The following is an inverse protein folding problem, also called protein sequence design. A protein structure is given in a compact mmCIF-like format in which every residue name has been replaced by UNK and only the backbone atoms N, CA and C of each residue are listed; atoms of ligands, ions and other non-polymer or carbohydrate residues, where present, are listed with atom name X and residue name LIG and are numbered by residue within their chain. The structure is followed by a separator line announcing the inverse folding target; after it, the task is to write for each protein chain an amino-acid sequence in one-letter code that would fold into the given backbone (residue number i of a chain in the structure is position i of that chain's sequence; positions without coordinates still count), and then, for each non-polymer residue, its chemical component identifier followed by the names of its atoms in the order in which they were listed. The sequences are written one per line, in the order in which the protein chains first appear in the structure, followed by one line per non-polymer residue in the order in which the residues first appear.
data_IF_598144302186
#
_entry.id   IF_598144302186
#
_cell.length_a   1.000
_cell.length_b   1.000
_cell.length_c   1.000
_cell.angle_alpha   90.00
_cell.angle_beta   90.00
_cell.angle_gamma   90.00
#
_symmetry.space_group_name_H-M   'P 1'
#
loop_
_entity.id
_entity.type
_entity.pdbx_description
1 polymer ?
#
# COMPACT_ATOMS: atom_id res chain seq x y z
N UNK A 1 18.86 10.88 21.44
CA UNK A 1 19.01 10.10 22.66
C UNK A 1 20.34 8.98 22.30
N UNK A 2 21.53 9.22 22.62
CA UNK A 2 23.15 8.86 22.37
C UNK A 2 22.73 6.85 22.67
N UNK A 3 23.59 6.11 21.96
CA UNK A 3 23.39 5.04 22.20
C UNK A 3 24.25 4.46 23.91
N UNK A 4 24.47 5.42 24.31
CA UNK A 4 24.92 5.13 25.53
C UNK A 4 23.78 4.79 26.65
N UNK A 5 22.71 5.54 26.20
CA UNK A 5 21.76 6.00 27.34
C UNK A 5 20.63 4.95 27.64
N UNK A 6 20.84 3.67 26.46
CA UNK A 6 20.34 2.34 26.54
C UNK A 6 20.89 1.37 27.91
N UNK A 7 20.26 1.19 28.66
CA UNK A 7 20.57 0.09 29.88
C UNK A 7 21.25 -0.75 29.40
N UNK A 8 22.22 -1.29 29.52
CA UNK A 8 23.14 -2.69 29.08
C UNK A 8 22.42 -3.93 29.17
N UNK A 9 21.09 -4.03 30.35
CA UNK A 9 20.54 -5.34 30.14
C UNK A 9 19.42 -5.19 29.04
N UNK A 10 18.63 -4.22 28.57
CA UNK A 10 17.91 -3.85 27.87
C UNK A 10 18.47 -3.73 26.15
N UNK A 11 19.99 -3.93 25.92
CA UNK A 11 20.58 -3.89 24.30
C UNK A 11 21.10 -5.61 24.47
N UNK A 12 21.08 -6.43 25.77
CA UNK A 12 21.24 -7.93 25.78
C UNK A 12 20.49 -8.25 25.79
N UNK A 13 19.18 -8.03 26.17
CA UNK A 13 17.71 -8.50 26.58
C UNK A 13 17.28 -8.55 24.47
N UNK A 14 17.43 -7.20 23.84
CA UNK A 14 17.20 -6.81 22.18
C UNK A 14 18.09 -8.00 21.43
N UNK A 15 19.24 -8.32 21.80
CA UNK A 15 20.35 -8.88 20.98
C UNK A 15 19.87 -10.64 21.65
N UNK A 16 19.14 -11.07 21.78
CA UNK A 16 19.11 -12.28 21.96
C UNK A 16 18.55 -12.66 20.97
N UNK A 17 18.82 -14.09 20.33
CA UNK A 17 18.31 -14.39 19.05
C UNK A 17 16.76 -14.67 18.81
N UNK A 18 16.42 -14.73 19.96
CA UNK A 18 14.48 -15.40 19.93
C UNK A 18 13.71 -13.93 19.92
N UNK A 19 14.16 -12.80 19.90
CA UNK A 19 13.23 -11.45 19.72
C UNK A 19 12.04 -11.22 18.56
N UNK A 20 11.27 -11.94 18.46
CA UNK A 20 10.39 -12.04 17.69
C UNK A 20 9.21 -10.94 17.24
N UNK A 21 9.18 -10.34 18.97
CA UNK A 21 8.89 -8.84 18.19
C UNK A 21 9.56 -7.64 17.84
N UNK A 22 10.79 -7.88 18.03
CA UNK A 22 11.96 -6.75 17.17
C UNK A 22 11.80 -7.37 15.72
N UNK A 23 11.85 -8.34 15.27
CA UNK A 23 11.61 -8.69 13.78
C UNK A 23 10.50 -8.87 13.12
N UNK A 24 9.22 -9.18 13.91
CA UNK A 24 7.73 -8.82 13.46
C UNK A 24 8.17 -7.03 13.24
N UNK A 25 8.44 -5.69 14.16
CA UNK A 25 7.95 -4.39 14.16
C UNK A 25 9.05 -4.38 13.04
N UNK A 26 10.43 -4.63 12.69
CA UNK A 26 11.32 -4.60 11.43
C UNK A 26 10.31 -4.90 10.30
N UNK A 27 9.35 -5.79 9.96
CA UNK A 27 8.81 -6.44 9.09
C UNK A 27 7.77 -5.90 9.01
N UNK A 28 6.63 -5.29 9.72
CA UNK A 28 5.71 -4.78 9.71
C UNK A 28 6.07 -3.14 9.55
N UNK A 29 7.23 -2.64 9.65
CA UNK A 29 7.54 -1.44 9.27
C UNK A 29 8.22 -1.26 7.81
N UNK A 30 8.80 -1.98 7.27
CA UNK A 30 9.01 -2.75 5.91
C UNK A 30 7.73 -2.39 4.70
N UNK A 31 6.60 -3.41 5.62
CA UNK A 31 4.95 -3.24 5.02
C UNK A 31 5.14 -2.04 4.42
N UNK A 32 4.92 -1.01 5.78
CA UNK A 32 4.57 0.51 5.64
C UNK A 32 4.92 1.17 4.50
N UNK A 33 6.08 1.03 4.28
CA UNK A 33 6.88 1.46 3.56
C UNK A 33 6.39 0.90 2.15
N UNK A 34 6.50 -0.41 2.02
CA UNK A 34 6.10 -0.72 0.47
C UNK A 34 4.38 -0.72 0.43
N UNK A 35 4.07 -1.08 1.18
CA UNK A 35 1.94 -0.55 0.99
C UNK A 35 2.12 0.72 0.60
N UNK A 36 2.39 1.50 1.15
CA UNK A 36 2.10 3.43 0.60
C UNK A 36 3.29 3.55 -0.38
N UNK A 37 4.02 2.79 -0.87
CA UNK A 37 4.41 3.48 -2.23
C UNK A 37 3.47 2.68 -3.13
N UNK A 38 3.11 1.40 -3.31
CA UNK A 38 2.29 0.97 -3.91
C UNK A 38 1.01 1.41 -4.08
N UNK A 39 0.41 2.08 -3.44
CA UNK A 39 -1.00 2.46 -3.24
C UNK A 39 -0.73 4.20 -4.13
N UNK A 40 0.40 4.60 -3.20
CA UNK A 40 0.44 5.76 -4.01
C UNK A 40 1.06 5.53 -5.93
N UNK A 41 1.96 4.92 -6.30
CA UNK A 41 2.20 4.40 -7.33
C UNK A 41 0.99 4.00 -8.26
N UNK A 42 -0.12 3.38 -7.51
CA UNK A 42 -1.02 2.74 -8.38
C UNK A 42 -2.13 3.64 -8.52
N UNK A 43 -2.78 4.69 -7.76
CA UNK A 43 -3.10 6.18 -7.95
C UNK A 43 -2.78 7.01 -9.09
N UNK A 44 -1.18 7.13 -8.71
CA UNK A 44 -0.52 8.07 -10.39
C UNK A 44 -0.68 7.33 -11.25
N UNK A 45 -0.25 6.10 -11.44
CA UNK A 45 -0.45 5.42 -12.84
C UNK A 45 -1.65 5.00 -13.60
N UNK A 46 -2.56 4.77 -12.73
CA UNK A 46 -4.48 4.38 -13.38
C UNK A 46 -4.75 5.89 -14.27
N UNK A 47 -4.33 7.10 -13.25
CA UNK A 47 -4.89 8.32 -13.75
C UNK A 47 -3.84 8.32 -15.04
N UNK A 48 -2.22 8.52 -14.77
CA UNK A 48 -1.59 8.79 -16.11
C UNK A 48 -2.04 7.82 -17.08
N UNK A 49 -1.89 6.42 -16.89
CA UNK A 49 -2.56 5.43 -18.37
C UNK A 49 -4.17 6.12 -18.98
N UNK A 50 -4.98 6.32 -18.13
CA UNK A 50 -5.90 6.84 -18.23
C UNK A 50 -5.95 7.99 -19.62
N UNK A 51 -5.30 8.92 -19.59
CA UNK A 51 -4.45 10.06 -19.95
C UNK A 51 -3.62 9.67 -20.89
N UNK A 52 -3.27 8.44 -21.19
CA UNK A 52 -2.40 8.35 -22.56
C UNK A 52 -2.55 7.57 -23.37
N UNK A 53 -2.10 8.55 -24.28
CA UNK A 53 -2.51 8.58 -26.09
C UNK A 53 -1.65 7.64 -27.33
N UNK A 54 -0.12 8.44 -26.62
CA UNK A 54 0.54 8.08 -27.40
C UNK A 54 1.66 7.33 -26.41
N UNK A 55 2.66 7.03 -27.61
CA UNK A 55 3.43 5.74 -27.20
C UNK A 55 4.98 6.08 -27.96
N UNK A 56 5.61 6.30 -26.94
CA UNK A 56 7.45 7.01 -27.36
C UNK A 56 8.25 5.99 -26.77
N UNK A 57 9.56 5.04 -27.97
CA UNK A 57 10.75 4.26 -27.22
C UNK A 57 11.44 5.01 -26.63
N UNK A 58 11.38 5.21 -25.88
CA UNK A 58 12.88 6.08 -24.46
C UNK A 58 13.66 4.77 -24.23
N UNK A 59 15.18 4.99 -24.93
CA UNK A 59 16.16 4.17 -23.88
C UNK A 59 15.54 2.63 -24.32
N UNK A 60 15.11 2.38 -25.67
CA UNK A 60 14.59 0.61 -25.68
C UNK A 60 13.41 0.36 -25.35
N UNK A 61 13.03 1.47 -24.23
CA UNK A 61 11.78 0.86 -23.38
C UNK A 61 10.25 1.59 -23.89
N UNK A 62 9.48 0.67 -24.21
CA UNK A 62 7.93 1.68 -24.82
C UNK A 62 7.70 2.38 -23.44
N UNK A 63 7.31 4.08 -23.78
CA UNK A 63 7.15 4.92 -22.37
C UNK A 63 5.50 5.59 -22.91
N UNK A 64 4.81 5.38 -22.21
CA UNK A 64 3.54 6.10 -22.49
C UNK A 64 3.78 8.09 -22.02
N UNK A 65 3.21 8.70 -23.08
CA UNK A 65 3.39 9.90 -23.05
C UNK A 65 1.27 10.16 -22.35
N UNK A 66 1.41 10.96 -21.31
CA UNK A 66 0.13 11.43 -20.79
C UNK A 66 -0.39 12.88 -22.11
N UNK A 67 -1.14 13.13 -22.51
CA UNK A 67 -1.76 14.00 -22.80
C UNK A 67 -1.84 15.19 -21.80
N UNK A 68 -2.38 16.46 -22.87
CA UNK A 68 -2.57 17.94 -21.87
C UNK A 68 -3.22 17.96 -21.02
N UNK A 69 -4.28 17.42 -20.99
CA UNK A 69 -5.41 16.99 -19.85
C UNK A 69 -4.98 16.48 -18.48
N UNK A 70 -3.87 15.53 -18.69
CA UNK A 70 -3.45 15.20 -17.57
C UNK A 70 -2.78 16.40 -16.69
N UNK A 71 -1.39 16.90 -17.35
CA UNK A 71 -1.13 18.33 -17.10
C UNK A 71 -2.08 19.53 -16.83
N UNK A 72 -3.19 19.41 -16.89
CA UNK A 72 -4.10 20.70 -16.33
C UNK A 72 -4.91 20.11 -15.15
N UNK A 73 -5.14 18.62 -15.06
CA UNK A 73 -5.13 18.35 -13.62
C UNK A 73 -4.46 18.13 -12.44
N UNK A 74 -2.74 17.84 -12.91
CA UNK A 74 -2.09 18.34 -11.64
C UNK A 74 -1.76 19.48 -11.88
N UNK A 75 -2.03 20.69 -12.64
CA UNK A 75 -1.53 22.34 -12.53
C UNK A 75 -2.03 22.92 -10.68
N UNK A 76 -0.72 23.25 -10.40
CA UNK A 76 -0.92 23.38 -8.61
C UNK A 76 -0.69 23.06 -7.50
N UNK A 77 -1.01 22.03 -7.95
CA UNK A 77 -1.34 20.52 -6.80
C UNK A 77 -0.23 19.54 -7.18
N UNK A 78 0.42 18.80 -6.08
CA UNK A 78 1.25 17.51 -5.95
C UNK A 78 0.39 16.52 -7.05
N UNK A 79 1.37 15.56 -7.87
CA UNK A 79 0.53 14.48 -8.84
C UNK A 79 -0.39 13.82 -8.10
N UNK A 80 0.30 13.14 -6.63
CA UNK A 80 -0.82 12.26 -6.19
C UNK A 80 -1.40 12.96 -5.36
N UNK A 81 -1.77 14.57 -5.07
CA UNK A 81 -2.97 15.04 -4.65
C UNK A 81 -3.87 15.26 -5.84
N UNK A 82 -3.62 15.39 -6.78
CA UNK A 82 -4.19 15.67 -8.26
C UNK A 82 -5.10 14.22 -8.16
N UNK A 83 -4.13 13.20 -8.74
CA UNK A 83 -4.96 12.08 -8.90
C UNK A 83 -5.68 11.47 -7.95
N UNK A 84 -5.63 11.68 -6.24
CA UNK A 84 -6.46 11.15 -5.46
C UNK A 84 -7.70 12.16 -5.89
N UNK A 85 -7.66 13.18 -5.94
CA UNK A 85 -9.20 14.31 -6.42
C UNK A 85 -9.78 13.61 -7.89
N UNK A 86 -9.11 13.42 -9.18
CA UNK A 86 -9.64 12.85 -10.20
C UNK A 86 -10.57 11.35 -9.77
N UNK A 87 -9.86 10.53 -8.61
CA UNK A 87 -10.54 9.21 -8.05
C UNK A 87 -11.69 9.34 -8.11
N UNK A 88 -11.60 10.58 -6.54
CA UNK A 88 -13.01 10.98 -5.99
C UNK A 88 -13.95 10.77 -6.96
N UNK A 89 -13.58 12.33 -7.98
CA UNK A 89 -14.50 12.39 -9.13
C UNK A 89 -15.38 11.34 -9.58
N UNK A 90 -14.34 10.32 -9.60
CA UNK A 90 -14.87 9.16 -10.69
C UNK A 90 -15.45 8.30 -9.87
N UNK A 91 -15.71 8.18 -8.65
CA UNK A 91 -16.13 7.32 -7.79
C UNK A 91 -15.17 6.50 -7.36
N UNK A 92 -13.93 6.39 -8.00
CA UNK A 92 -13.26 4.73 -7.72
C UNK A 92 -12.74 5.03 -5.75
N UNK A 93 -12.91 6.32 -5.30
CA UNK A 93 -12.55 6.10 -4.11
C UNK A 93 -13.61 7.33 -3.49
N UNK A 94 -14.05 7.00 -2.02
CA UNK A 94 -14.91 7.61 -1.16
C UNK A 94 -14.41 8.41 -0.45
N UNK A 95 -14.61 9.30 0.17
CA UNK A 95 -14.48 10.49 0.81
C UNK A 95 -13.46 9.82 2.37
N UNK A 96 -14.32 8.84 2.58
CA UNK A 96 -13.71 8.16 4.29
C UNK A 96 -12.36 7.67 3.54
N UNK A 97 -12.06 7.13 2.32
CA UNK A 97 -11.15 6.16 1.31
C UNK A 97 -9.98 7.17 1.36
N UNK A 98 -10.33 8.39 1.26
CA UNK A 98 -9.26 9.60 1.01
C UNK A 98 -8.91 10.00 2.46
N UNK A 99 -9.64 10.01 3.61
CA UNK A 99 -8.92 9.87 4.85
C UNK A 99 -8.01 8.98 5.21
N UNK A 100 -8.48 7.79 5.14
CA UNK A 100 -7.52 6.81 5.21
C UNK A 100 -6.20 7.02 4.27
N UNK A 101 -6.63 7.16 3.14
CA UNK A 101 -4.78 7.46 2.41
C UNK A 101 -4.18 9.07 2.92
N UNK A 102 -5.04 9.64 3.41
CA UNK A 102 -4.24 10.57 4.34
C UNK A 102 -3.35 10.47 5.89
N UNK A 103 -4.61 9.61 6.17
CA UNK A 103 -3.97 9.29 7.53
C UNK A 103 -3.21 7.95 7.59
N UNK A 104 -2.78 7.35 6.42
CA UNK A 104 -1.81 6.16 6.33
C UNK A 104 -0.63 6.91 5.72
N UNK A 105 -0.47 7.67 4.99
CA UNK A 105 0.09 8.38 4.77
C UNK A 105 1.26 9.23 5.62
N UNK A 106 0.85 9.52 6.63
CA UNK A 106 1.00 10.14 8.11
C UNK A 106 1.46 8.99 8.63
N UNK A 107 0.73 8.20 9.29
CA UNK A 107 2.16 6.82 9.50
C UNK A 107 2.75 6.87 9.54
N UNK A 108 2.89 6.45 7.82
CA UNK A 108 4.04 5.82 7.08
C UNK A 108 5.26 7.17 7.74
N UNK A 109 4.93 8.20 7.48
CA UNK A 109 6.03 9.01 7.90
C UNK A 109 6.61 8.60 9.20
N UNK A 110 5.97 9.02 9.86
CA UNK A 110 6.36 8.31 11.84
C UNK A 110 6.74 7.42 11.67
N UNK A 111 6.63 6.83 10.74
CA UNK A 111 7.37 4.88 10.83
C UNK A 111 8.35 5.43 9.93
N UNK A 112 9.07 5.59 9.32
CA UNK A 112 9.78 5.92 8.53
C UNK A 112 11.10 6.97 9.58
N UNK A 113 10.45 8.00 10.06
CA UNK A 113 11.43 8.49 10.89
C UNK A 113 11.58 7.79 12.22
N UNK A 114 10.25 7.39 13.11
CA UNK A 114 10.85 7.02 14.50
C UNK A 114 10.70 5.36 14.56
N UNK A 115 11.21 4.71 13.31
CA UNK A 115 11.31 3.39 13.80
C UNK A 115 11.93 2.82 14.66
N UNK A 116 13.12 3.36 14.72
CA UNK A 116 14.10 3.03 16.21
C UNK A 116 12.98 3.45 17.64
N UNK A 117 12.27 4.70 17.55
CA UNK A 117 11.87 4.19 18.77
C UNK A 117 10.43 3.53 18.90
N UNK A 118 9.85 3.10 17.71
CA UNK A 118 8.78 1.50 17.96
C UNK A 118 9.20 0.64 18.44
N UNK A 119 10.43 0.07 18.02
CA UNK A 119 11.60 -0.74 18.24
C UNK A 119 12.03 -1.05 19.90
N UNK A 120 12.32 0.39 20.23
CA UNK A 120 12.99 0.14 21.63
C UNK A 120 11.96 0.99 22.92
N UNK A 121 11.43 1.88 22.11
CA UNK A 121 10.60 2.40 23.82
C UNK A 121 9.27 1.67 23.86
N UNK A 122 9.38 0.95 25.43
CA UNK A 122 8.20 0.11 25.83
C UNK A 122 7.25 1.61 26.06
N UNK A 123 7.20 2.46 26.01
CA UNK A 123 6.10 3.70 26.05
C UNK A 123 4.99 3.83 24.71
N UNK A 124 6.14 2.98 23.82
CA UNK A 124 5.19 3.37 22.32
C UNK A 124 4.57 1.86 22.00
N UNK A 125 3.12 2.25 22.26
CA UNK A 125 2.64 1.03 21.21
C UNK A 125 3.45 0.07 20.28
N UNK A 126 2.94 -0.75 19.51
CA UNK A 126 3.09 -1.43 18.41
C UNK A 126 2.83 -0.87 17.51
N UNK A 127 3.18 -1.27 16.22
CA UNK A 127 2.68 -0.91 15.24
C UNK A 127 1.37 -0.93 14.61
N UNK A 128 0.63 -0.46 14.03
CA UNK A 128 -0.90 -0.58 13.77
C UNK A 128 -0.35 -1.25 12.59
N UNK A 129 -0.97 -2.98 12.58
CA UNK A 129 -1.30 -3.77 11.58
C UNK A 129 -2.49 -3.31 11.25
N UNK A 130 -3.70 -2.87 11.66
CA UNK A 130 -4.78 -2.77 11.24
C UNK A 130 -4.68 -1.58 10.18
N UNK A 131 -4.43 -0.80 10.28
CA UNK A 131 -4.24 0.12 9.63
C UNK A 131 -3.24 -0.26 8.45
N UNK A 132 -2.33 -1.36 8.38
CA UNK A 132 -1.85 -1.49 7.22
C UNK A 132 -2.22 -2.34 6.36
N UNK A 133 -3.53 -3.28 6.43
CA UNK A 133 -4.47 -3.63 6.33
C UNK A 133 -5.54 -3.17 5.01
N UNK A 134 -6.16 -2.15 6.25
CA UNK A 134 -6.86 -1.42 5.66
C UNK A 134 -6.39 -0.75 4.44
N UNK A 135 -5.25 -0.09 4.17
CA UNK A 135 -4.60 0.35 3.53
C UNK A 135 -4.49 -0.51 2.01
N UNK A 136 -4.02 -1.95 2.63
CA UNK A 136 -4.34 -3.10 1.09
C UNK A 136 -5.20 -3.18 0.92
N UNK A 137 -6.55 -3.17 1.46
CA UNK A 137 -7.68 -3.56 1.21
C UNK A 137 -7.98 -2.31 0.12
N UNK A 138 -7.86 -1.06 0.31
CA UNK A 138 -8.35 0.48 -0.07
C UNK A 138 -7.22 0.25 -1.43
N UNK A 139 -5.99 -0.37 -1.58
CA UNK A 139 -5.56 -0.35 -2.75
C UNK A 139 -6.19 -1.76 -3.88
N UNK A 140 -6.09 -2.79 -3.04
CA UNK A 140 -6.95 -3.91 -4.03
C UNK A 140 -8.69 -2.98 -4.36
N UNK A 141 -9.12 -2.33 -3.30
CA UNK A 141 -10.52 -1.67 -4.33
C UNK A 141 -10.07 -1.16 -5.39
N UNK A 142 -9.43 0.21 -5.47
CA UNK A 142 -8.80 1.00 -6.46
C UNK A 142 -8.77 -0.14 -7.94
N UNK A 143 -7.76 -0.66 -7.70
CA UNK A 143 -7.12 -1.93 -8.56
C UNK A 143 -8.29 -2.44 -9.19
N UNK A 144 -8.82 -3.67 -8.33
CA UNK A 144 -10.14 -3.52 -9.10
C UNK A 144 -11.04 -2.94 -9.73
N UNK A 145 -11.44 -2.01 -9.31
CA UNK A 145 -12.57 -0.60 -9.60
C UNK A 145 -11.96 -0.46 -11.12
N UNK A 146 -10.25 -0.65 -11.03
CA UNK A 146 -10.18 0.11 -12.88
C UNK A 146 -10.31 -0.58 -13.60
N UNK A 147 -10.24 -2.24 -13.06
CA UNK A 147 -9.96 -2.91 -13.94
C UNK A 147 -11.39 -3.42 -14.22
N UNK A 148 -12.08 -2.92 -14.13
CA UNK A 148 -13.85 -3.40 -14.32
C UNK A 148 -14.31 -2.31 -14.84
N UNK A 149 -14.24 -1.08 -14.41
CA UNK A 149 -15.20 -0.15 -15.13
C UNK A 149 -14.01 0.33 -16.38
N UNK A 150 -12.81 0.37 -16.45
CA UNK A 150 -12.20 0.53 -17.88
C UNK A 150 -11.68 -0.54 -18.44
N UNK A 151 -10.40 -1.74 -17.83
CA UNK A 151 -9.60 -2.60 -18.49
C UNK A 151 -10.47 -3.44 -19.14
N UNK A 152 -11.92 -3.85 -18.74
CA UNK A 152 -12.36 -5.23 -19.10
C UNK A 152 -13.58 -4.39 -19.82
N UNK A 153 -13.99 -3.36 -19.43
CA UNK A 153 -15.55 -2.58 -20.10
C UNK A 153 -14.96 -2.40 -21.80
N UNK A 154 -13.55 -2.00 -21.89
CA UNK A 154 -13.61 -2.28 -23.73
C UNK A 154 -12.60 -3.22 -24.21
N UNK A 155 -12.53 -4.38 -23.69
CA UNK A 155 -12.20 -5.92 -23.95
C UNK A 155 -13.66 -6.67 -24.34
N UNK A 156 -13.81 -6.67 -26.02
CA UNK A 156 -14.59 -7.41 -26.16
C UNK A 156 -14.56 -8.75 -26.08
N UNK A 157 -14.12 -9.64 -25.44
CA UNK A 157 -13.76 -10.71 -24.76
C UNK A 157 -14.19 -10.70 -23.28
N UNK A 158 -14.38 -9.75 -22.66
CA UNK A 158 -15.47 -9.56 -21.80
C UNK A 158 -16.90 -8.89 -21.67
N UNK A 159 -17.03 -8.51 -22.67
CA UNK A 159 -18.84 -7.84 -22.37
C UNK A 159 -19.85 -8.80 -22.54
N UNK A 160 -19.77 -10.06 -22.08
CA UNK A 160 -21.33 -10.97 -22.26
C UNK A 160 -20.38 -12.00 -21.27
N UNK A 161 -19.46 -12.36 -20.31
CA UNK A 161 -18.88 -13.03 -19.27
C UNK A 161 -19.29 -12.52 -17.97
N UNK A 162 -20.25 -13.29 -17.59
CA UNK A 162 -20.32 -13.14 -15.88
C UNK A 162 -18.98 -13.20 -15.00
N UNK A 163 -18.57 -11.99 -14.83
CA UNK A 163 -17.15 -12.45 -13.98
C UNK A 163 -17.50 -11.81 -12.40
N UNK A 164 -17.04 -12.67 -11.91
CA UNK A 164 -16.88 -12.30 -10.40
C UNK A 164 -15.83 -11.46 -9.84
N UNK A 165 -16.79 -10.38 -9.81
CA UNK A 165 -16.04 -9.00 -9.24
C UNK A 165 -14.93 -9.40 -8.11
N UNK A 166 -15.26 -10.28 -7.32
CA UNK A 166 -14.48 -10.33 -5.90
C UNK A 166 -13.21 -11.56 -5.93
N UNK A 167 -13.20 -11.78 -7.35
CA UNK A 167 -12.07 -12.92 -7.80
C UNK A 167 -11.17 -11.59 -8.74
N UNK A 168 -11.72 -10.72 -8.93
CA UNK A 168 -10.59 -9.68 -10.20
C UNK A 168 -10.16 -8.96 -8.80
N UNK A 169 -8.64 -10.02 -9.35
CA UNK A 169 -7.08 -8.97 -9.13
C UNK A 169 -6.30 -8.97 -9.75
N UNK A 170 -5.15 -7.86 -10.33
CA UNK A 170 -3.89 -7.62 -10.95
C UNK A 170 -2.80 -8.80 -10.48
N UNK A 171 -1.92 -8.67 -11.47
CA UNK A 171 -0.78 -9.72 -10.90
C UNK A 171 0.15 -8.67 -9.77
N UNK A 172 0.49 -7.25 -9.94
CA UNK A 172 0.41 -6.63 -8.80
C UNK A 172 0.39 -6.12 -7.58
N UNK A 173 -1.22 -6.81 -7.61
CA UNK A 173 -1.94 -6.76 -6.45
C UNK A 173 -2.07 -7.74 -5.43
N UNK A 174 -1.72 -9.32 -6.22
CA UNK A 174 -1.65 -10.31 -6.21
C UNK A 174 0.03 -10.57 -5.04
N UNK A 175 0.41 -10.27 -5.67
CA UNK A 175 1.80 -10.35 -5.89
C UNK A 175 2.57 -9.28 -3.96
N UNK A 176 2.10 -8.10 -3.65
CA UNK A 176 1.59 -7.23 -2.56
C UNK A 176 0.74 -8.33 -1.69
N UNK A 177 -0.21 -9.10 -1.54
CA UNK A 177 -0.67 -9.95 -0.99
C UNK A 177 -0.40 -11.17 -0.69
N UNK A 178 1.17 -11.46 -1.39
CA UNK A 178 1.74 -12.85 -1.35
C UNK A 178 2.90 -12.09 -0.46
N UNK A 179 3.80 -10.83 -0.34
CA UNK A 179 4.73 -10.12 0.35
C UNK A 179 4.33 -10.19 2.11
N UNK A 180 2.52 -9.67 1.90
CA UNK A 180 2.39 -9.55 3.48
C UNK A 180 2.34 -10.83 3.75
N UNK A 181 1.79 -11.81 3.31
CA UNK A 181 1.41 -13.25 3.93
C UNK A 181 2.40 -13.64 4.33
N UNK A 182 3.77 -13.87 3.34
CA UNK A 182 5.20 -14.28 3.91
C UNK A 182 5.66 -13.52 4.97
N UNK A 183 5.71 -12.03 5.27
CA UNK A 183 6.24 -11.36 6.02
C UNK A 183 5.74 -11.72 7.34
N UNK A 184 4.07 -11.74 7.44
CA UNK A 184 3.60 -12.08 8.68
C UNK A 184 3.17 -13.51 8.82
N UNK A 185 3.13 -14.10 8.40
CA UNK A 185 3.15 -15.72 8.39
C UNK A 185 2.94 -15.65 9.58
N UNK A 186 4.16 -15.89 10.92
CA UNK A 186 4.31 -16.60 12.30
C UNK A 186 2.62 -15.89 12.99
N UNK A 187 2.43 -14.69 12.46
CA UNK A 187 1.44 -13.85 13.30
C UNK A 187 0.03 -14.45 12.28
N UNK A 188 0.08 -14.60 11.45
CA UNK A 188 -1.33 -15.21 10.66
C UNK A 188 -1.31 -16.75 11.15
N UNK A 189 -0.22 -17.69 10.90
CA UNK A 189 -0.75 -19.16 11.74
C UNK A 189 -1.53 -19.11 13.31
N UNK A 190 -0.57 -18.61 13.85
CA UNK A 190 -1.11 -18.30 15.17
C UNK A 190 -2.40 -17.37 15.59
N UNK A 191 -3.11 -16.43 14.62
CA UNK A 191 -4.22 -15.96 14.70
C UNK A 191 -5.25 -17.18 14.42
N UNK A 192 -4.80 -18.01 13.00
CA UNK A 192 -6.05 -19.40 12.91
C UNK A 192 -5.80 -20.47 13.88
N UNK A 193 -4.70 -20.70 14.22
CA UNK A 193 -4.78 -21.52 15.94
C UNK A 193 -5.85 -21.38 16.42
N UNK A 194 -5.71 -19.67 16.90
CA UNK A 194 -6.55 -19.42 18.07
C UNK A 194 -8.52 -19.35 17.74
N UNK A 195 -8.32 -19.21 16.42
CA UNK A 195 -10.00 -19.38 16.33
C UNK A 195 -10.20 -20.68 15.71
N UNK A 196 -9.34 -21.57 15.40
CA UNK A 196 -10.26 -23.11 15.61
C UNK A 196 -10.61 -23.59 16.40
N UNK A 197 -9.69 -23.04 17.48
CA UNK A 197 -9.96 -23.71 19.06
C UNK A 197 -11.15 -22.94 19.77
N UNK A 198 -11.67 -22.13 19.74
CA UNK A 198 -12.86 -21.27 20.12
C UNK A 198 -14.55 -21.68 19.96
#
# INVERSE_FOLDING_TARGET
MEIDDLPYEKIKYLLKEDHIEISLNLRVGALFLIIYENLKELIIDKVKSFFTNEWEIVDGELVGKPDSKFGEIVRGKSVFRACRDFHLELGAITIEDDELISRFSKYRGEVAHELYAFLLDDKKAGLDIELLFEANRLATKIDRWWILEFEMAIDPEFINEKIDEDQVISGRQLFINQLIRVALKDVLDSAEKATNEA
#
